data_IF_214384702210
#
_entry.id   IF_214384702210
#
_cell.length_a   1.000
_cell.length_b   1.000
_cell.length_c   1.000
_cell.angle_alpha   90.00
_cell.angle_beta   90.00
_cell.angle_gamma   90.00
#
_symmetry.space_group_name_H-M   'P 1'
#
loop_
_entity.id
_entity.type
_entity.pdbx_description
1 polymer ?
#
# COMPACT_ATOMS: atom_id res chain seq x y z
N UNK A 1 -16.68 -48.97 25.24
CA UNK A 1 -16.00 -48.05 24.64
C UNK A 1 -14.80 -47.12 25.47
N UNK A 2 -13.79 -47.64 25.67
CA UNK A 2 -12.89 -47.06 26.67
C UNK A 2 -12.61 -45.76 26.39
N UNK A 3 -12.33 -44.76 27.87
CA UNK A 3 -12.24 -43.70 27.29
C UNK A 3 -11.06 -43.12 26.49
N UNK A 4 -9.90 -44.07 26.47
CA UNK A 4 -8.42 -44.14 25.31
C UNK A 4 -8.88 -44.50 24.14
N UNK A 5 -9.96 -45.06 23.54
CA UNK A 5 -10.72 -45.31 22.40
C UNK A 5 -11.53 -44.45 21.99
N UNK A 6 -12.03 -42.94 22.93
CA UNK A 6 -12.62 -42.20 22.41
C UNK A 6 -12.13 -40.84 22.44
N UNK A 7 -10.65 -40.77 22.84
CA UNK A 7 -9.88 -39.75 22.53
C UNK A 7 -8.80 -40.09 21.14
N UNK A 8 -8.78 -41.12 21.05
CA UNK A 8 -7.84 -41.77 19.51
C UNK A 8 -8.85 -41.06 18.72
N UNK A 9 -10.30 -41.17 18.66
CA UNK A 9 -11.12 -41.18 18.16
C UNK A 9 -11.59 -39.51 17.22
N UNK A 10 -11.36 -38.63 18.50
CA UNK A 10 -11.53 -37.16 18.24
C UNK A 10 -10.24 -36.88 17.45
N UNK A 11 -9.23 -37.12 18.34
CA UNK A 11 -7.47 -36.86 17.72
C UNK A 11 -7.47 -37.31 15.99
N UNK A 12 -8.60 -38.42 15.62
CA UNK A 12 -8.17 -38.56 14.39
C UNK A 12 -9.70 -37.72 13.17
N UNK A 13 -10.38 -37.49 13.95
CA UNK A 13 -11.41 -36.49 12.98
C UNK A 13 -10.98 -35.21 13.25
N UNK A 14 -9.82 -34.73 14.26
CA UNK A 14 -9.58 -33.26 14.30
C UNK A 14 -8.42 -33.42 13.13
N UNK A 15 -7.62 -34.11 13.19
CA UNK A 15 -6.72 -34.46 12.25
C UNK A 15 -7.23 -34.36 10.29
N UNK A 16 -8.01 -35.36 10.76
CA UNK A 16 -8.64 -35.50 9.33
C UNK A 16 -9.51 -34.19 8.52
N UNK A 17 -10.48 -33.36 9.52
CA UNK A 17 -10.60 -32.27 9.33
C UNK A 17 -9.85 -31.37 9.01
N UNK A 18 -9.02 -31.08 9.78
CA UNK A 18 -7.73 -30.00 9.71
C UNK A 18 -6.96 -30.34 8.10
N UNK A 19 -6.42 -31.54 7.69
CA UNK A 19 -5.97 -32.04 6.64
C UNK A 19 -7.13 -31.81 5.69
N UNK A 20 -8.36 -31.81 5.64
CA UNK A 20 -9.18 -31.75 4.55
C UNK A 20 -9.71 -30.21 4.53
N UNK A 21 -9.38 -29.09 5.21
CA UNK A 21 -9.47 -28.10 5.34
C UNK A 21 -8.23 -27.21 4.70
N UNK A 22 -7.04 -27.95 5.01
CA UNK A 22 -5.93 -27.50 4.87
C UNK A 22 -5.41 -27.69 3.10
N UNK A 23 -6.25 -28.62 3.13
CA UNK A 23 -6.22 -29.77 1.16
C UNK A 23 -7.20 -28.68 0.09
N UNK A 24 -8.22 -27.96 0.94
CA UNK A 24 -9.24 -26.89 0.62
C UNK A 24 -8.79 -26.00 0.44
N UNK A 25 -8.61 -25.25 1.23
CA UNK A 25 -7.58 -24.29 1.29
C UNK A 25 -6.45 -23.98 0.14
N UNK A 26 -5.39 -24.55 0.38
CA UNK A 26 -4.02 -24.98 -0.74
C UNK A 26 -4.72 -25.35 -2.27
N UNK A 27 -5.86 -26.07 -2.64
CA UNK A 27 -6.48 -26.42 -4.07
C UNK A 27 -7.37 -25.25 -4.46
N UNK A 28 -7.62 -24.06 -3.76
CA UNK A 28 -7.97 -23.29 -4.33
C UNK A 28 -7.02 -22.62 -5.11
N UNK A 29 -6.85 -22.62 -5.96
CA UNK A 29 -5.83 -21.42 -7.24
C UNK A 29 -6.65 -20.54 -7.18
N UNK A 30 -6.18 -19.65 -6.17
CA UNK A 30 -6.71 -17.94 -6.54
C UNK A 30 -6.51 -17.91 -7.86
N UNK A 31 -7.72 -17.79 -8.54
CA UNK A 31 -8.22 -17.48 -10.07
C UNK A 31 -7.35 -15.87 -10.15
N UNK A 32 -6.46 -16.13 -10.57
CA UNK A 32 -5.77 -15.03 -11.34
C UNK A 32 -6.89 -13.80 -11.26
N UNK A 33 -6.72 -12.59 -11.27
CA UNK A 33 -7.49 -11.70 -11.00
C UNK A 33 -7.72 -11.23 -12.86
N UNK A 34 -7.05 -11.48 -13.83
CA UNK A 34 -7.28 -11.69 -14.98
C UNK A 34 -8.52 -12.59 -15.85
N UNK A 35 -9.40 -12.94 -14.85
CA UNK A 35 -10.31 -13.73 -15.96
C UNK A 35 -11.74 -12.77 -15.48
N UNK A 36 -11.17 -11.60 -14.92
CA UNK A 36 -12.55 -10.89 -15.50
C UNK A 36 -12.10 -9.36 -15.94
N UNK A 37 -10.90 -9.07 -16.17
CA UNK A 37 -10.21 -8.07 -16.95
C UNK A 37 -9.08 -8.20 -18.00
N UNK A 38 -9.54 -9.37 -18.65
CA UNK A 38 -9.27 -9.32 -19.94
C UNK A 38 -9.73 -8.53 -21.27
N UNK A 39 -9.48 -7.05 -21.74
CA UNK A 39 -9.90 -6.59 -22.78
C UNK A 39 -9.77 -7.75 -23.94
N UNK A 40 -10.77 -8.57 -24.17
CA UNK A 40 -11.06 -9.05 -25.61
C UNK A 40 -11.13 -8.21 -26.59
N UNK A 41 -9.94 -7.70 -27.07
CA UNK A 41 -9.90 -7.39 -28.34
C UNK A 41 -8.48 -7.22 -28.74
N UNK A 42 -8.34 -7.95 -28.96
CA UNK A 42 -6.48 -8.71 -29.73
C UNK A 42 -6.91 -9.12 -31.10
N UNK A 43 -7.80 -8.55 -32.35
CA UNK A 43 -8.09 -8.81 -33.82
C UNK A 43 -8.47 -7.87 -34.44
N UNK A 44 -7.37 -7.87 -35.09
CA UNK A 44 -7.35 -7.08 -36.70
C UNK A 44 -9.01 -6.42 -37.45
N UNK A 45 -8.95 -5.51 -37.27
CA UNK A 45 -9.34 -4.68 -38.96
C UNK A 45 -10.34 -5.11 -39.59
N UNK A 46 -11.87 -4.85 -39.61
CA UNK A 46 -13.05 -4.30 -40.49
C UNK A 46 -14.40 -3.53 -40.17
N UNK A 47 -14.34 -2.72 -40.84
CA UNK A 47 -15.50 -1.60 -41.05
C UNK A 47 -17.23 -2.51 -40.46
N UNK A 48 -18.08 -1.24 -40.57
CA UNK A 48 -19.47 -1.25 -40.13
C UNK A 48 -20.37 -1.62 -39.24
N UNK A 49 -21.52 -0.52 -39.07
CA UNK A 49 -22.65 -0.57 -38.69
C UNK A 49 -23.32 -0.96 -37.20
N UNK A 50 -23.66 0.33 -37.12
CA UNK A 50 -24.88 0.97 -35.85
C UNK A 50 -26.23 -0.06 -36.50
N UNK A 51 -26.78 -0.21 -35.01
CA UNK A 51 -28.24 -1.27 -34.65
C UNK A 51 -28.40 -0.98 -33.38
N UNK A 52 -28.86 0.84 -32.97
CA UNK A 52 -29.85 0.69 -31.59
C UNK A 52 -30.19 -0.19 -31.53
N UNK A 53 -30.87 -1.04 -30.08
CA UNK A 53 -32.19 -1.16 -29.85
C UNK A 53 -32.09 -0.62 -28.34
N UNK A 54 -33.11 0.09 -27.84
CA UNK A 54 -33.44 0.73 -26.26
C UNK A 54 -34.73 -0.42 -25.88
N UNK A 55 -34.69 -0.70 -24.81
CA UNK A 55 -35.98 -1.23 -24.15
C UNK A 55 -35.58 -0.61 -22.50
N UNK A 56 -37.10 0.04 -22.39
CA UNK A 56 -37.72 0.86 -21.70
C UNK A 56 -37.41 0.21 -20.24
N UNK A 57 -37.22 1.24 -18.87
CA UNK A 57 -37.98 0.89 -17.77
C UNK A 57 -38.95 1.59 -17.26
N UNK A 58 -39.74 0.91 -16.59
CA UNK A 58 -41.33 1.43 -15.95
C UNK A 58 -40.70 1.52 -14.66
N UNK A 59 -41.20 2.96 -14.19
CA UNK A 59 -41.38 3.86 -13.09
C UNK A 59 -42.79 2.92 -12.26
N UNK A 60 -43.01 2.59 -10.58
CA UNK A 60 -43.69 3.00 -9.85
C UNK A 60 -43.14 3.46 -9.12
N UNK A 61 -44.80 4.49 -8.22
CA UNK A 61 -44.46 4.89 -7.06
C UNK A 61 -44.71 4.53 -5.86
N UNK A 62 -44.67 5.26 -4.71
CA UNK A 62 -45.55 5.47 -3.58
C UNK A 62 -44.56 6.15 -2.46
N UNK A 63 -45.63 6.89 -1.97
CA UNK A 63 -45.48 7.97 -1.05
C UNK A 63 -44.56 7.69 0.37
N UNK A 64 -44.58 8.76 1.40
CA UNK A 64 -43.84 8.70 2.99
C UNK A 64 -45.10 8.66 3.92
N UNK A 65 -44.97 8.07 4.73
CA UNK A 65 -45.84 8.27 6.06
C UNK A 65 -44.73 8.83 7.56
N UNK A 66 -45.80 9.79 7.80
CA UNK A 66 -45.02 10.67 9.02
C UNK A 66 -44.85 10.00 10.28
N UNK A 67 -43.80 10.14 10.88
CA UNK A 67 -43.89 9.62 12.13
C UNK A 67 -44.46 10.37 13.55
N UNK A 68 -45.16 10.00 14.42
CA UNK A 68 -46.06 10.26 15.42
C UNK A 68 -44.84 10.37 16.88
N UNK A 69 -45.07 11.51 17.32
CA UNK A 69 -43.96 11.94 19.12
C UNK A 69 -45.07 10.90 19.95
N UNK A 70 -44.07 10.88 20.76
CA UNK A 70 -44.42 10.38 22.57
C UNK A 70 -43.18 10.38 23.17
N UNK A 71 -43.47 11.33 24.25
CA UNK A 71 -42.94 11.80 24.84
C UNK A 71 -43.31 10.93 26.18
N UNK A 72 -42.36 10.38 27.10
CA UNK A 72 -42.77 10.15 28.47
C UNK A 72 -41.54 10.10 29.20
N UNK A 73 -41.21 11.02 30.43
CA UNK A 73 -40.38 10.64 31.70
C UNK A 73 -39.47 9.65 31.79
N UNK A 74 -38.36 10.74 32.24
CA UNK A 74 -37.42 10.53 33.74
C UNK A 74 -38.07 10.31 35.36
N UNK A 75 -37.72 8.86 35.84
CA UNK A 75 -37.12 9.60 37.26
C UNK A 75 -35.66 9.18 37.63
N UNK A 76 -35.21 10.10 38.62
CA UNK A 76 -33.92 9.84 39.19
C UNK A 76 -34.81 9.34 40.74
N UNK A 77 -33.45 8.22 40.75
CA UNK A 77 -33.47 7.12 42.30
C UNK A 77 -32.07 6.69 42.49
N UNK A 78 -31.39 7.09 43.42
CA UNK A 78 -29.83 6.19 44.01
C UNK A 78 -30.93 4.96 44.60
N UNK A 79 -30.17 3.91 44.38
CA UNK A 79 -30.20 3.12 45.63
C UNK A 79 -28.58 1.94 45.16
N UNK A 80 -27.98 2.17 46.24
CA UNK A 80 -26.41 1.20 46.28
C UNK A 80 -26.99 -0.30 46.69
N UNK A 81 -26.56 -1.20 45.80
CA UNK A 81 -26.21 -2.66 46.55
C UNK A 81 -25.45 -2.88 46.15
N UNK A 82 -24.30 -3.30 47.38
CA UNK A 82 -22.85 -3.51 46.92
C UNK A 82 -23.36 -5.48 47.20
N UNK A 83 -23.05 -6.79 45.52
CA UNK A 83 -22.79 -7.87 46.17
C UNK A 83 -21.74 -8.48 45.13
N UNK A 84 -20.88 -9.04 46.17
CA UNK A 84 -20.21 -10.30 45.60
C UNK A 84 -19.62 -10.20 44.19
N UNK A 85 -18.01 -9.82 44.32
CA UNK A 85 -16.56 -10.58 43.70
C UNK A 85 -17.32 -12.16 43.55
N UNK A 86 -17.82 -12.44 42.49
CA UNK A 86 -17.31 -14.09 42.15
C UNK A 86 -16.24 -13.55 40.59
N UNK A 87 -15.46 -13.75 40.69
CA UNK A 87 -15.18 -13.71 39.27
C UNK A 87 -15.49 -13.48 38.11
N UNK A 88 -16.04 -12.58 37.12
CA UNK A 88 -17.11 -12.50 36.16
C UNK A 88 -16.02 -13.18 35.37
N UNK A 89 -16.00 -14.00 34.49
CA UNK A 89 -15.48 -14.56 33.03
C UNK A 89 -16.55 -13.51 32.58
N UNK A 90 -15.98 -12.56 32.12
CA UNK A 90 -16.57 -11.30 31.28
C UNK A 90 -17.10 -12.08 30.57
N UNK A 91 -18.22 -12.23 29.82
CA UNK A 91 -18.66 -12.54 28.73
C UNK A 91 -19.12 -11.05 28.42
N UNK A 92 -18.62 -10.03 27.96
CA UNK A 92 -18.75 -9.03 27.35
C UNK A 92 -19.30 -9.22 25.97
N UNK A 93 -20.61 -9.05 25.80
CA UNK A 93 -21.38 -9.87 24.35
C UNK A 93 -20.61 -8.85 23.36
N UNK A 94 -20.01 -9.26 22.48
CA UNK A 94 -19.84 -8.46 21.20
C UNK A 94 -18.40 -7.55 21.48
N UNK A 95 -17.12 -8.39 21.00
CA UNK A 95 -15.80 -7.58 20.89
C UNK A 95 -16.33 -6.51 19.95
N UNK A 96 -17.43 -6.66 18.64
CA UNK A 96 -17.50 -4.98 18.01
C UNK A 96 -17.80 -3.64 19.13
N UNK A 97 -18.80 -4.47 19.77
CA UNK A 97 -19.44 -2.99 20.89
C UNK A 97 -17.86 -2.51 21.83
N UNK A 98 -17.37 -3.36 22.20
CA UNK A 98 -16.39 -3.14 22.81
C UNK A 98 -15.62 -2.16 22.02
N UNK A 99 -15.10 -2.68 20.87
CA UNK A 99 -14.03 -1.63 20.01
C UNK A 99 -15.15 -0.59 19.71
N UNK A 100 -16.21 -0.17 19.21
CA UNK A 100 -17.08 1.17 18.94
C UNK A 100 -17.13 1.61 20.40
N UNK A 101 -17.35 1.33 21.35
CA UNK A 101 -16.95 1.86 22.69
C UNK A 101 -15.67 2.85 23.11
N UNK A 102 -14.76 1.82 23.01
CA UNK A 102 -13.26 2.23 22.82
C UNK A 102 -12.99 3.63 21.67
N UNK A 103 -13.86 3.29 20.71
CA UNK A 103 -13.47 4.40 19.48
C UNK A 103 -13.84 5.88 19.87
N UNK A 104 -15.44 5.92 20.59
CA UNK A 104 -15.96 6.50 20.97
C UNK A 104 -15.82 7.21 22.45
N UNK A 105 -14.78 6.51 23.30
CA UNK A 105 -14.24 7.17 24.08
C UNK A 105 -13.10 7.66 23.65
N UNK A 106 -12.37 7.06 22.85
CA UNK A 106 -10.95 7.66 22.37
C UNK A 106 -11.57 9.37 21.78
N UNK A 107 -12.44 9.63 20.95
CA UNK A 107 -13.03 10.94 20.69
C UNK A 107 -12.93 11.80 21.29
N UNK A 108 -13.61 11.41 22.74
CA UNK A 108 -14.32 12.62 23.51
C UNK A 108 -12.87 12.61 24.86
N UNK A 109 -12.10 11.52 25.22
CA UNK A 109 -11.78 11.58 26.24
C UNK A 109 -9.74 11.40 26.18
N UNK A 110 -8.83 12.33 26.57
CA UNK A 110 -7.30 11.43 26.70
C UNK A 110 -6.49 11.61 27.71
N UNK A 111 -7.83 11.13 28.18
CA UNK A 111 -6.65 9.94 29.32
C UNK A 111 -6.34 8.88 28.89
N UNK A 112 -4.93 8.95 28.71
CA UNK A 112 -3.99 8.02 27.95
C UNK A 112 -3.38 6.58 28.48
N UNK A 113 -4.01 5.95 29.99
CA UNK A 113 -3.55 5.12 30.71
C UNK A 113 -5.03 4.38 31.05
N UNK A 114 -6.28 4.92 30.47
CA UNK A 114 -7.31 4.23 30.39
C UNK A 114 -7.83 3.85 29.52
N UNK A 115 -6.94 4.88 27.93
CA UNK A 115 -6.76 3.88 26.87
C UNK A 115 -6.32 3.24 26.64
N UNK A 116 -5.20 2.52 26.88
CA UNK A 116 -4.03 1.69 27.36
C UNK A 116 -4.79 0.55 27.67
N UNK A 117 -5.46 0.57 28.37
CA UNK A 117 -6.27 -0.13 29.20
C UNK A 117 -6.95 -1.10 28.53
N UNK A 118 -7.83 -0.08 27.68
CA UNK A 118 -9.27 -0.63 26.84
C UNK A 118 -8.49 -1.66 25.75
N UNK A 119 -7.25 -0.84 25.20
CA UNK A 119 -6.62 -1.96 24.18
C UNK A 119 -6.18 -3.10 24.36
N UNK A 120 -5.67 -3.07 25.93
CA UNK A 120 -5.04 -4.45 26.51
C UNK A 120 -6.14 -5.32 26.68
N UNK A 121 -7.43 -5.03 27.20
CA UNK A 121 -8.22 -5.51 27.08
C UNK A 121 -8.48 -6.05 25.84
N UNK A 122 -9.01 -5.50 25.03
CA UNK A 122 -9.33 -5.74 23.85
C UNK A 122 -8.62 -6.75 22.98
N UNK A 123 -7.12 -6.91 23.42
CA UNK A 123 -6.14 -8.01 22.70
C UNK A 123 -6.29 -8.76 23.69
N UNK A 124 -6.27 -8.81 25.09
CA UNK A 124 -6.68 -10.16 25.56
C UNK A 124 -7.77 -10.98 25.17
N UNK A 125 -8.59 -10.48 25.07
CA UNK A 125 -9.86 -11.06 24.13
C UNK A 125 -10.01 -11.97 22.74
N UNK A 126 -8.57 -11.03 21.97
CA UNK A 126 -8.52 -11.56 20.63
C UNK A 126 -7.53 -12.41 20.59
N UNK A 127 -6.81 -12.85 21.91
CA UNK A 127 -5.88 -13.81 21.77
C UNK A 127 -6.26 -14.86 22.18
N UNK A 128 -7.11 -15.07 22.97
CA UNK A 128 -7.71 -15.82 23.86
C UNK A 128 -8.90 -16.40 22.70
N UNK A 129 -9.08 -15.94 22.19
CA UNK A 129 -10.56 -16.13 21.12
C UNK A 129 -10.56 -15.99 19.89
N UNK A 130 -10.71 -17.30 19.14
CA UNK A 130 -10.16 -17.25 17.17
C UNK A 130 -11.80 -16.58 17.17
N UNK A 131 -12.41 -16.86 17.45
CA UNK A 131 -13.85 -16.80 17.19
C UNK A 131 -13.96 -14.95 17.38
N UNK A 132 -13.62 -14.25 18.41
CA UNK A 132 -13.63 -12.84 18.54
C UNK A 132 -12.64 -12.37 17.32
N UNK A 133 -11.73 -12.92 17.15
CA UNK A 133 -10.76 -12.56 15.85
C UNK A 133 -11.43 -12.59 14.69
N UNK A 134 -12.28 -13.34 14.20
CA UNK A 134 -12.77 -13.85 12.99
C UNK A 134 -14.00 -12.89 12.74
N UNK A 135 -14.25 -12.50 14.24
CA UNK A 135 -15.69 -11.60 14.24
C UNK A 135 -15.18 -9.72 13.80
N UNK A 136 -14.20 -9.66 14.81
CA UNK A 136 -13.42 -8.24 14.70
C UNK A 136 -12.77 -8.05 12.76
N UNK A 137 -12.29 -9.15 12.53
CA UNK A 137 -11.25 -8.89 10.97
C UNK A 137 -13.04 -9.01 10.09
N UNK A 138 -13.99 -9.59 10.27
CA UNK A 138 -15.12 -9.54 9.35
C UNK A 138 -15.81 -8.02 9.44
N UNK A 139 -16.20 -7.44 10.92
CA UNK A 139 -15.91 -6.07 10.84
C UNK A 139 -15.13 -4.70 10.44
N UNK A 140 -13.72 -4.97 10.76
CA UNK A 140 -13.27 -4.36 9.49
C UNK A 140 -13.59 -3.71 8.40
N UNK A 141 -14.24 -5.45 7.55
CA UNK A 141 -14.46 -4.89 5.84
C UNK A 141 -15.30 -4.28 5.93
N UNK A 142 -16.31 -3.86 6.88
CA UNK A 142 -17.69 -2.96 6.78
C UNK A 142 -17.15 -1.47 7.61
N UNK A 143 -15.90 -1.37 7.89
CA UNK A 143 -15.07 0.00 8.34
C UNK A 143 -14.45 1.17 7.10
N UNK A 144 -14.91 2.32 6.53
CA UNK A 144 -13.80 2.91 5.99
C UNK A 144 -12.62 2.92 6.55
N UNK A 145 -11.69 2.50 5.45
CA UNK A 145 -10.43 2.74 5.37
C UNK A 145 -9.65 4.12 6.07
N UNK A 146 -10.18 5.37 5.98
CA UNK A 146 -9.48 6.67 6.12
C UNK A 146 -10.17 6.82 7.91
N UNK A 147 -11.19 6.10 8.30
CA UNK A 147 -11.61 6.56 9.70
C UNK A 147 -10.67 6.65 10.47
N UNK A 148 -11.13 6.85 11.80
CA UNK A 148 -10.57 7.07 13.13
C UNK A 148 -10.56 5.44 13.55
N UNK A 149 -11.89 4.56 13.26
CA UNK A 149 -11.87 3.69 13.70
C UNK A 149 -11.03 2.37 12.91
N UNK A 150 -10.68 2.81 11.53
CA UNK A 150 -9.38 1.57 10.66
C UNK A 150 -8.32 1.76 11.34
N UNK A 151 -7.60 2.78 11.79
CA UNK A 151 -6.54 2.88 12.25
C UNK A 151 -6.28 2.47 13.55
N UNK A 152 -7.58 2.77 14.27
CA UNK A 152 -7.42 1.48 15.51
C UNK A 152 -7.44 0.34 15.88
N UNK A 153 -8.33 -0.42 14.81
CA UNK A 153 -8.30 -1.78 13.96
C UNK A 153 -6.95 -2.31 14.11
N UNK A 154 -6.13 -1.27 12.88
CA UNK A 154 -4.96 -1.62 12.39
C UNK A 154 -3.72 -1.79 13.58
N UNK A 155 -4.18 -0.88 14.37
CA UNK A 155 -3.19 -0.67 15.71
C UNK A 155 -3.44 -1.59 16.69
N UNK A 156 -5.06 -1.95 16.93
CA UNK A 156 -5.26 -3.18 17.96
C UNK A 156 -4.66 -4.55 17.22
N UNK A 157 -4.92 -5.09 15.93
CA UNK A 157 -4.37 -5.98 15.50
C UNK A 157 -3.21 -6.37 15.32
N UNK A 158 -2.24 -4.96 15.03
CA UNK A 158 -0.91 -5.17 14.78
C UNK A 158 -0.40 -5.42 15.95
N UNK A 159 -0.63 -4.71 16.72
CA UNK A 159 -0.05 -5.17 18.33
C UNK A 159 -0.74 -6.49 18.88
N UNK A 160 -1.24 -7.30 18.53
CA UNK A 160 -1.33 -8.83 18.64
C UNK A 160 0.04 -9.50 18.55
N UNK A 161 0.46 -10.81 19.24
CA UNK A 161 1.69 -11.60 19.19
C UNK A 161 1.84 -11.97 17.16
N UNK A 162 3.13 -11.70 17.30
CA UNK A 162 3.31 -11.85 15.99
C UNK A 162 2.74 -12.79 14.97
N UNK A 163 2.24 -14.33 16.00
CA UNK A 163 1.67 -15.09 15.32
C UNK A 163 0.37 -15.35 15.18
N UNK A 164 -0.55 -14.38 15.51
CA UNK A 164 -1.47 -13.74 15.35
C UNK A 164 -1.74 -12.75 14.11
N UNK A 165 -1.12 -11.34 14.83
CA UNK A 165 -1.01 -10.08 14.18
C UNK A 165 -1.10 -10.33 12.47
N UNK A 166 0.26 -10.93 11.92
CA UNK A 166 0.23 -11.36 10.79
C UNK A 166 -0.52 -11.64 9.87
N UNK A 167 -0.69 -13.15 10.36
CA UNK A 167 -1.88 -14.29 9.24
C UNK A 167 -3.42 -12.99 9.73
N UNK A 168 -3.50 -12.38 10.39
CA UNK A 168 -4.67 -11.60 10.63
C UNK A 168 -4.87 -10.45 9.54
N UNK A 169 -3.60 -9.54 9.64
CA UNK A 169 -4.09 -8.39 8.76
C UNK A 169 -4.17 -8.70 6.98
N UNK A 170 -2.96 -10.15 7.35
CA UNK A 170 -3.03 -10.41 5.70
C UNK A 170 -4.41 -11.17 5.17
N UNK A 171 -5.24 -11.62 5.87
CA UNK A 171 -6.55 -11.86 5.68
C UNK A 171 -7.33 -11.13 5.56
N UNK A 172 -7.27 -9.49 6.21
CA UNK A 172 -8.05 -8.73 5.80
C UNK A 172 -7.56 -7.92 4.12
N UNK A 173 -6.32 -8.12 4.32
CA UNK A 173 -5.60 -7.65 2.71
C UNK A 173 -6.35 -8.32 1.58
N UNK A 174 -6.35 -9.48 1.80
CA UNK A 174 -6.54 -10.83 0.59
C UNK A 174 -8.36 -10.48 0.37
N UNK A 175 -8.80 -10.48 1.59
CA UNK A 175 -10.43 -9.98 1.20
C UNK A 175 -10.75 -9.20 0.92
N UNK A 176 -9.68 -8.17 0.62
CA UNK A 176 -10.21 -6.82 -0.08
C UNK A 176 -10.33 -7.07 -1.44
N UNK A 177 -9.07 -7.92 -2.01
CA UNK A 177 -8.87 -7.68 -3.18
C UNK A 177 -9.75 -9.19 -3.43
N UNK A 178 -10.79 -9.86 -3.06
CA UNK A 178 -11.47 -10.84 -3.37
C UNK A 178 -12.79 -9.88 -4.15
N UNK A 179 -13.16 -8.79 -4.06
CA UNK A 179 -14.51 -8.23 -3.96
C UNK A 179 -14.10 -7.00 -4.71
N UNK A 180 -14.82 -7.26 -6.01
CA UNK A 180 -14.42 -6.10 -7.42
C UNK A 180 -14.69 -5.17 -7.80
N UNK A 181 -14.50 -4.40 -6.36
CA UNK A 181 -15.00 -2.59 -5.89
C UNK A 181 -14.03 -2.15 -5.81
N UNK A 182 -13.61 -1.22 -6.82
CA UNK A 182 -12.61 0.21 -6.56
C UNK A 182 -11.83 0.95 -5.02
N UNK A 183 -13.06 0.89 -4.72
CA UNK A 183 -13.28 1.06 -2.74
C UNK A 183 -12.17 -0.10 -2.24
N UNK A 184 -12.24 -1.60 -2.57
CA UNK A 184 -11.65 -2.45 -2.00
C UNK A 184 -10.44 -2.29 -2.45
N UNK A 185 -10.12 -2.29 -3.37
CA UNK A 185 -8.08 -2.03 -4.40
C UNK A 185 -7.38 -0.56 -3.70
N UNK A 186 -8.49 0.68 -3.55
CA UNK A 186 -7.45 1.71 -2.24
C UNK A 186 -7.16 0.69 -0.78
N UNK A 187 -8.41 0.50 -0.62
CA UNK A 187 -8.51 -0.36 1.01
C UNK A 187 -6.93 -1.25 1.24
N UNK A 188 -6.97 -2.32 0.28
CA UNK A 188 -5.57 -3.11 -0.11
C UNK A 188 -4.89 -2.34 0.30
N UNK A 189 -4.11 -1.30 -1.07
CA UNK A 189 -3.25 -0.49 -1.27
C UNK A 189 -3.02 0.41 0.34
N UNK A 190 -3.95 1.24 0.74
CA UNK A 190 -3.56 1.64 2.06
C UNK A 190 -3.25 0.83 3.18
N UNK A 191 -3.48 -0.52 3.72
CA UNK A 191 -3.56 -1.55 4.70
C UNK A 191 -2.49 -1.92 4.22
N UNK A 192 -1.61 -2.00 2.88
CA UNK A 192 -0.39 -2.69 2.69
C UNK A 192 1.03 -1.59 2.68
N UNK A 193 0.39 -0.50 3.05
CA UNK A 193 1.56 0.66 2.83
C UNK A 193 1.03 1.67 4.58
N UNK A 194 0.89 0.66 5.07
CA UNK A 194 0.38 1.26 6.84
C UNK A 194 1.04 0.32 7.54
N UNK A 195 0.95 -1.13 6.80
CA UNK A 195 1.44 -2.05 7.66
C UNK A 195 2.66 -2.36 7.64
N UNK A 196 3.23 -2.44 6.44
CA UNK A 196 4.90 -3.02 5.68
C UNK A 196 4.72 -4.38 5.60
N UNK A 197 3.51 -5.13 5.46
CA UNK A 197 3.30 -6.61 5.40
C UNK A 197 3.20 -7.48 4.30
N UNK A 198 4.12 -8.32 3.99
CA UNK A 198 4.45 -8.81 3.09
C UNK A 198 4.39 -10.29 3.12
N UNK A 199 3.64 -10.65 1.84
CA UNK A 199 3.53 -11.96 1.57
C UNK A 199 3.37 -12.55 0.38
N UNK A 200 3.62 -13.58 -0.57
CA UNK A 200 3.84 -14.25 -1.71
C UNK A 200 2.57 -13.19 -2.43
N UNK A 201 1.01 -13.55 -1.60
CA UNK A 201 0.30 -13.47 -2.45
C UNK A 201 0.10 -11.72 -2.52
N UNK A 202 0.40 -11.13 -1.56
CA UNK A 202 0.64 -9.70 -1.47
C UNK A 202 1.25 -8.64 -2.54
N UNK A 203 2.85 -9.73 -2.77
CA UNK A 203 3.44 -8.93 -3.81
C UNK A 203 3.09 -9.16 -5.14
N UNK A 204 2.18 -10.88 -5.30
CA UNK A 204 2.33 -10.51 -6.67
C UNK A 204 0.70 -9.73 -6.89
N UNK A 205 0.06 -9.29 -6.12
CA UNK A 205 -1.20 -8.70 -6.52
C UNK A 205 -0.70 -6.50 -6.69
N UNK A 206 -0.11 -6.64 -5.56
CA UNK A 206 0.99 -5.64 -6.23
C UNK A 206 1.53 -5.18 -7.74
N UNK A 207 2.36 -6.67 -7.59
CA UNK A 207 2.61 -6.67 -9.25
C UNK A 207 1.36 -6.66 -10.23
N UNK A 208 0.45 -7.04 -10.23
CA UNK A 208 -0.61 -6.96 -10.86
C UNK A 208 -1.58 -5.81 -10.86
N UNK A 209 -1.48 -4.93 -9.92
CA UNK A 209 -1.63 -3.66 -10.08
C UNK A 209 -0.85 -2.42 -10.53
N UNK A 210 0.06 -2.56 -10.55
CA UNK A 210 1.57 -1.64 -11.19
C UNK A 210 1.48 -1.97 -12.47
N UNK A 211 1.39 -3.31 -13.26
CA UNK A 211 1.27 -3.69 -14.74
C UNK A 211 0.03 -2.98 -14.90
N UNK A 212 -1.28 -3.50 -14.64
CA UNK A 212 -2.62 -3.39 -15.11
C UNK A 212 -3.24 -2.70 -15.02
N UNK A 213 -3.20 -1.57 -13.78
CA UNK A 213 -4.17 -1.30 -13.12
C UNK A 213 -4.81 0.12 -14.34
N UNK A 214 -6.07 0.18 -14.29
CA UNK A 214 -6.46 1.15 -15.02
C UNK A 214 -6.38 3.02 -14.78
N UNK A 215 -5.19 2.83 -13.85
CA UNK A 215 -5.16 4.20 -13.11
C UNK A 215 -3.57 4.30 -12.66
N UNK A 216 -3.18 5.49 -12.68
CA UNK A 216 -1.91 5.68 -12.98
C UNK A 216 -1.08 5.76 -10.97
N UNK A 217 -2.40 6.31 -10.62
CA UNK A 217 -2.15 6.65 -9.01
C UNK A 217 -2.02 5.40 -8.39
N UNK A 218 -2.83 4.05 -8.67
CA UNK A 218 -2.63 3.44 -8.05
C UNK A 218 -1.88 2.61 -8.66
N UNK A 219 -1.27 2.49 -9.67
CA UNK A 219 -0.10 1.80 -10.41
C UNK A 219 1.03 2.26 -9.71
N UNK A 220 1.26 3.44 -9.47
CA UNK A 220 2.52 4.58 -8.73
C UNK A 220 2.55 4.10 -7.43
N UNK A 221 1.65 4.53 -6.68
CA UNK A 221 1.29 3.56 -4.93
C UNK A 221 1.63 2.31 -4.88
N UNK A 222 1.76 0.68 -5.95
CA UNK A 222 2.26 -0.26 -6.02
C UNK A 222 3.33 -0.48 -6.14
N UNK A 223 3.81 0.54 -7.49
CA UNK A 223 5.34 0.20 -7.59
C UNK A 223 5.95 1.16 -5.71
N UNK A 224 5.45 2.05 -5.29
CA UNK A 224 6.25 2.48 -3.81
C UNK A 224 6.12 1.25 -3.13
N UNK A 225 5.57 0.20 -3.06
CA UNK A 225 5.60 -0.87 -2.13
C UNK A 225 6.69 -1.67 -3.01
N UNK A 226 6.89 -1.72 -4.03
CA UNK A 226 7.66 -2.98 -4.39
C UNK A 226 9.08 -2.84 -4.55
N UNK A 227 10.10 -3.89 -4.19
CA UNK A 227 11.18 -3.77 -4.80
C UNK A 227 11.66 -4.26 -5.91
N UNK A 228 12.39 -3.44 -7.09
CA UNK A 228 12.61 -3.73 -8.58
C UNK A 228 13.31 -5.30 -8.48
N UNK A 229 13.62 -5.93 -7.63
CA UNK A 229 14.10 -7.24 -7.82
C UNK A 229 12.94 -8.25 -7.22
N UNK A 230 11.86 -7.73 -6.49
CA UNK A 230 10.51 -8.63 -7.28
C UNK A 230 10.07 -8.78 -8.41
N UNK A 231 10.16 -8.08 -9.46
CA UNK A 231 10.10 -8.39 -10.59
C UNK A 231 10.59 -9.33 -11.71
N UNK A 232 9.91 -9.88 -12.05
CA UNK A 232 10.87 -10.70 -13.56
C UNK A 232 11.10 -9.42 -14.63
N UNK A 233 12.23 -10.33 -15.19
CA UNK A 233 12.76 -9.30 -16.43
C UNK A 233 11.53 -8.90 -17.51
N UNK A 234 10.41 -9.85 -17.61
CA UNK A 234 9.25 -9.38 -17.97
C UNK A 234 8.40 -8.36 -17.85
N UNK A 235 8.36 -8.54 -16.28
CA UNK A 235 7.19 -7.64 -15.95
C UNK A 235 8.25 -6.19 -15.57
N UNK A 236 9.21 -6.15 -14.94
CA UNK A 236 9.79 -4.85 -15.71
C UNK A 236 9.98 -4.48 -16.66
N UNK A 237 9.95 -4.70 -17.63
CA UNK A 237 9.81 -4.48 -19.47
C UNK A 237 8.36 -3.67 -19.23
N UNK A 238 7.18 -4.27 -18.85
CA UNK A 238 5.87 -4.09 -18.44
C UNK A 238 5.88 -2.75 -17.73
N UNK A 239 6.34 -2.79 -16.88
CA UNK A 239 6.59 -1.42 -15.97
C UNK A 239 7.28 -0.34 -16.39
N UNK A 240 8.15 -0.39 -17.01
CA UNK A 240 9.34 0.47 -17.53
C UNK A 240 8.38 1.35 -18.74
N UNK A 241 7.92 0.39 -19.76
CA UNK A 241 7.08 0.97 -21.04
C UNK A 241 6.16 1.47 -20.54
N UNK A 242 5.25 1.21 -19.38
CA UNK A 242 4.28 1.99 -19.13
C UNK A 242 4.71 3.35 -18.64
N UNK A 243 5.89 3.47 -17.63
CA UNK A 243 6.01 4.42 -16.88
C UNK A 243 6.34 5.51 -18.17
N UNK A 244 7.12 5.12 -19.17
CA UNK A 244 7.89 6.25 -20.23
C UNK A 244 5.99 6.25 -21.17
N UNK A 245 5.22 5.65 -21.17
CA UNK A 245 4.55 6.24 -21.95
C UNK A 245 3.25 7.46 -20.72
N UNK A 246 3.58 6.91 -19.39
CA UNK A 246 3.11 8.22 -18.90
C UNK A 246 3.84 9.41 -18.52
N UNK A 247 4.72 8.95 -18.57
CA UNK A 247 5.99 10.81 -19.02
C UNK A 247 5.77 11.52 -20.30
N UNK A 248 5.40 10.44 -21.28
CA UNK A 248 5.03 10.97 -22.74
C UNK A 248 4.12 11.61 -22.66
N UNK A 249 2.64 11.48 -22.32
CA UNK A 249 1.49 11.86 -21.77
C UNK A 249 1.02 12.37 -21.02
N UNK A 250 1.91 12.77 -19.75
CA UNK A 250 1.32 13.27 -18.33
C UNK A 250 1.84 14.90 -18.36
N UNK A 251 1.25 15.71 -17.65
CA UNK A 251 1.12 17.24 -17.07
C UNK A 251 3.16 17.29 -17.01
N UNK A 252 3.82 18.48 -17.50
CA UNK A 252 5.02 18.22 -17.07
C UNK A 252 5.13 18.30 -15.26
N UNK A 253 4.37 18.84 -14.78
CA UNK A 253 4.47 19.08 -13.56
C UNK A 253 4.79 17.65 -12.87
N UNK A 254 3.77 16.45 -12.88
CA UNK A 254 4.14 14.76 -12.45
C UNK A 254 5.51 13.73 -13.34
N UNK A 255 5.67 14.15 -14.39
CA UNK A 255 6.76 13.49 -15.25
C UNK A 255 7.82 13.45 -14.39
N UNK A 256 8.36 14.17 -13.26
CA UNK A 256 9.51 13.93 -12.75
C UNK A 256 9.36 12.68 -11.80
N UNK A 257 8.24 12.44 -10.77
CA UNK A 257 8.09 11.38 -10.17
C UNK A 257 7.62 10.30 -10.90
N UNK A 258 7.08 9.79 -12.12
CA UNK A 258 7.09 9.28 -12.99
C UNK A 258 8.99 8.58 -13.47
N UNK A 259 9.60 10.13 -13.93
CA UNK A 259 11.17 9.38 -14.32
C UNK A 259 11.92 8.72 -12.93
N UNK A 260 11.81 9.19 -11.71
CA UNK A 260 12.30 8.48 -10.67
C UNK A 260 11.89 6.99 -10.60
N UNK A 261 10.66 6.46 -10.56
CA UNK A 261 10.13 5.15 -10.79
C UNK A 261 10.51 4.61 -11.82
N UNK A 262 10.61 5.42 -12.61
CA UNK A 262 11.47 4.56 -14.21
C UNK A 262 12.75 4.29 -14.25
N UNK A 263 13.59 4.71 -13.34
CA UNK A 263 15.07 4.40 -13.07
C UNK A 263 15.22 3.69 -12.33
N UNK A 264 14.30 3.61 -11.28
CA UNK A 264 14.31 2.80 -10.28
C UNK A 264 14.12 1.12 -10.76
N UNK A 265 13.15 0.78 -11.53
CA UNK A 265 12.68 0.00 -12.30
C UNK A 265 13.62 -0.24 -13.49
N UNK A 266 14.22 0.38 -13.80
CA UNK A 266 15.30 0.38 -15.12
C UNK A 266 16.03 -0.65 -14.51
N UNK A 267 17.05 -1.70 -15.25
CA UNK A 267 17.93 -2.45 -15.23
C UNK A 267 19.85 -1.08 -15.93
N UNK A 268 20.67 -1.58 -15.14
CA UNK A 268 21.85 -0.71 -15.25
C UNK A 268 22.01 0.18 -16.87
N UNK A 269 22.05 -0.75 -17.65
CA UNK A 269 22.22 -0.03 -18.85
C UNK A 269 20.66 0.68 -19.65
N UNK A 270 20.09 0.18 -19.19
CA UNK A 270 19.02 1.68 -19.66
C UNK A 270 19.07 2.58 -18.53
N UNK A 271 19.05 2.95 -17.16
CA UNK A 271 19.31 3.91 -16.53
C UNK A 271 20.61 4.79 -17.06
N UNK A 272 22.01 4.30 -17.44
CA UNK A 272 22.35 5.10 -18.07
C UNK A 272 21.94 5.49 -19.42
N UNK A 273 21.70 5.22 -20.24
CA UNK A 273 20.94 5.61 -21.19
C UNK A 273 19.78 6.52 -21.23
N UNK A 274 18.47 6.43 -20.39
CA UNK A 274 18.07 7.34 -19.61
C UNK A 274 18.43 8.89 -19.39
N UNK A 275 19.38 8.57 -18.08
CA UNK A 275 20.61 9.89 -17.57
C UNK A 275 20.86 10.30 -18.90
N UNK A 276 21.83 9.76 -19.79
CA UNK A 276 22.19 10.97 -20.82
C UNK A 276 20.85 11.30 -21.47
N UNK A 277 20.17 10.20 -21.94
CA UNK A 277 18.97 11.32 -22.58
C UNK A 277 18.51 12.37 -22.07
N UNK A 278 18.06 12.13 -20.73
CA UNK A 278 17.58 13.41 -20.35
C UNK A 278 18.85 14.63 -19.86
N UNK A 279 20.41 14.31 -19.88
CA UNK A 279 21.32 15.25 -19.74
C UNK A 279 21.49 16.06 -21.30
N UNK A 280 21.56 15.21 -21.72
CA UNK A 280 21.73 15.70 -23.02
C UNK A 280 20.53 16.33 -23.85
N UNK A 281 19.15 16.29 -23.39
CA UNK A 281 17.96 17.13 -23.82
C UNK A 281 17.75 18.74 -24.35
N UNK A 282 17.83 18.86 -25.20
CA UNK A 282 17.75 20.65 -25.34
C UNK A 282 17.16 21.23 -24.28
N UNK A 283 15.66 20.93 -24.10
CA UNK A 283 14.74 21.33 -23.02
C UNK A 283 14.79 20.67 -21.93
N UNK A 284 16.21 20.25 -21.25
CA UNK A 284 16.26 19.57 -20.65
C UNK A 284 15.58 19.50 -18.97
N UNK A 285 14.47 18.90 -18.11
CA UNK A 285 13.75 19.39 -16.99
C UNK A 285 14.50 19.33 -15.76
N UNK A 286 15.22 20.49 -15.17
CA UNK A 286 15.97 20.42 -13.93
C UNK A 286 15.69 19.62 -12.46
N UNK A 287 14.55 18.95 -12.86
CA UNK A 287 13.96 18.12 -11.80
C UNK A 287 14.34 17.05 -12.00
N UNK A 288 14.19 16.30 -13.03
CA UNK A 288 14.98 15.24 -13.27
C UNK A 288 16.51 15.26 -13.94
N UNK A 289 16.94 15.75 -14.02
CA UNK A 289 18.63 15.88 -13.94
C UNK A 289 18.74 15.57 -12.37
N UNK A 290 18.36 16.65 -11.46
CA UNK A 290 18.52 16.43 -10.02
C UNK A 290 17.77 14.98 -10.08
N UNK A 291 17.29 14.56 -10.31
CA UNK A 291 16.84 12.91 -9.37
C UNK A 291 18.12 12.24 -10.26
N UNK A 292 18.89 12.02 -11.23
CA UNK A 292 19.79 11.78 -11.80
C UNK A 292 20.89 11.74 -10.98
N UNK A 293 21.43 12.85 -10.36
CA UNK A 293 22.26 13.12 -9.75
C UNK A 293 22.45 12.69 -8.38
N UNK A 294 21.18 12.41 -7.67
CA UNK A 294 21.18 11.96 -6.59
C UNK A 294 20.84 10.79 -6.71
N UNK A 295 20.69 9.98 -8.00
CA UNK A 295 20.33 8.27 -7.96
C UNK A 295 22.06 8.04 -7.88
N UNK A 296 22.86 9.19 -8.71
CA UNK A 296 24.52 8.58 -8.72
C UNK A 296 25.01 8.67 -6.98
N UNK A 297 24.79 9.35 -6.09
CA UNK A 297 24.56 10.18 -4.75
C UNK A 297 24.73 8.51 -4.28
N UNK A 298 23.34 8.38 -4.46
CA UNK A 298 22.50 7.12 -3.58
C UNK A 298 23.17 5.71 -3.94
N UNK A 299 24.05 5.76 -5.14
CA UNK A 299 25.07 4.51 -6.02
C UNK A 299 23.57 3.53 -6.31
N UNK A 300 22.82 4.19 -6.84
CA UNK A 300 21.70 3.58 -7.69
C UNK A 300 21.89 3.40 -8.82
N UNK A 301 22.29 4.47 -9.45
CA UNK A 301 22.87 4.87 -11.01
C UNK A 301 24.78 4.54 -10.70
N UNK A 302 25.38 3.21 -11.56
CA UNK A 302 26.71 3.23 -12.05
C UNK A 302 27.02 4.74 -12.42
N UNK A 303 28.14 4.66 -11.52
CA UNK A 303 29.23 5.61 -12.45
C UNK A 303 30.07 5.26 -13.73
N UNK A 304 30.02 6.22 -14.80
CA UNK A 304 30.23 6.24 -15.95
C UNK A 304 31.12 7.21 -16.69
N UNK A 305 32.19 6.96 -17.44
CA UNK A 305 33.10 8.39 -18.10
C UNK A 305 31.73 8.98 -18.70
N UNK A 306 31.46 8.79 -19.42
CA UNK A 306 29.84 9.46 -20.60
C UNK A 306 28.89 10.23 -19.23
N UNK A 307 28.54 9.55 -18.33
CA UNK A 307 27.60 10.46 -16.92
C UNK A 307 29.02 11.28 -16.69
N UNK A 308 30.08 11.06 -16.37
CA UNK A 308 30.87 12.23 -15.92
C UNK A 308 31.17 13.59 -16.61
N UNK A 309 31.17 13.13 -18.07
CA UNK A 309 31.44 14.53 -19.22
C UNK A 309 30.35 15.06 -18.86
N UNK A 310 29.04 14.55 -19.24
CA UNK A 310 27.53 14.96 -19.18
C UNK A 310 27.69 16.30 -17.85
N UNK A 311 28.38 15.51 -16.61
CA UNK A 311 28.24 16.62 -15.19
C UNK A 311 29.30 17.50 -15.43
N UNK A 312 30.30 17.13 -16.25
CA UNK A 312 31.42 18.16 -16.44
C UNK A 312 30.08 19.82 -17.28
N UNK A 313 29.59 19.65 -18.12
CA UNK A 313 29.25 20.42 -18.79
C UNK A 313 28.33 20.84 -18.15
N UNK A 314 27.48 20.60 -17.46
CA UNK A 314 26.43 21.27 -15.98
C UNK A 314 27.22 22.24 -15.65
N UNK A 315 28.56 21.61 -14.75
CA UNK A 315 29.01 22.32 -14.02
C UNK A 315 29.64 23.30 -14.41
N UNK A 316 30.43 23.44 -15.58
CA UNK A 316 30.49 25.18 -16.20
C UNK A 316 29.83 25.75 -16.78
N UNK A 317 28.58 25.45 -16.64
CA UNK A 317 27.40 26.37 -16.94
C UNK A 317 27.61 27.47 -16.11
N UNK A 318 27.77 28.13 -15.66
CA UNK A 318 28.27 29.26 -14.70
C UNK A 318 25.93 29.91 -14.16
N UNK A 319 25.18 30.01 -15.41
CA UNK A 319 24.17 30.20 -15.25
C UNK A 319 23.07 29.30 -14.55
N UNK A 320 23.67 27.60 -14.66
CA UNK A 320 22.15 26.54 -14.53
C UNK A 320 22.56 26.50 -12.64
N UNK A 321 20.99 26.01 -12.68
CA UNK A 321 20.52 26.36 -11.47
C UNK A 321 21.00 24.27 -10.57
N UNK A 322 21.50 24.11 -11.65
CA UNK A 322 22.34 22.19 -10.92
C UNK A 322 23.91 22.61 -11.18
N UNK A 323 24.32 23.82 -11.39
CA UNK A 323 25.80 23.94 -11.30
C UNK A 323 26.73 23.26 -10.55
N UNK A 324 25.73 23.87 -8.61
CA UNK A 324 26.17 22.88 -7.34
C UNK A 324 26.27 21.55 -7.32
N UNK A 325 25.11 21.15 -7.68
CA UNK A 325 24.83 19.91 -7.53
C UNK A 325 25.57 19.03 -8.81
N UNK A 326 25.72 19.69 -9.47
CA UNK A 326 27.14 18.90 -10.63
C UNK A 326 28.34 18.22 -9.80
N UNK A 327 28.69 20.25 -9.09
CA UNK A 327 29.83 19.81 -9.04
C UNK A 327 30.33 19.06 -7.98
N UNK A 328 28.95 19.21 -6.88
CA UNK A 328 29.06 18.37 -5.96
C UNK A 328 28.88 16.96 -5.92
N UNK A 329 28.13 16.25 -7.15
CA UNK A 329 28.13 14.84 -7.83
C UNK A 329 29.63 14.56 -8.15
N UNK A 330 30.20 15.47 -8.96
CA UNK A 330 31.34 15.19 -9.55
C UNK A 330 32.78 14.80 -8.46
N UNK A 331 32.29 15.41 -7.21
CA UNK A 331 33.75 15.71 -6.33
C UNK A 331 33.57 14.55 -5.65
N UNK A 332 32.39 13.72 -4.99
CA UNK A 332 32.17 12.86 -3.90
C UNK A 332 31.89 11.54 -4.61
N UNK A 333 31.26 11.14 -6.11
CA UNK A 333 31.91 10.20 -6.43
C UNK A 333 32.31 10.01 -7.79
N UNK A 334 32.99 10.74 -8.40
CA UNK A 334 33.91 10.66 -9.56
C UNK A 334 35.12 10.58 -8.64
N UNK A 335 35.98 9.69 -9.30
CA UNK A 335 37.41 10.05 -9.32
C UNK A 335 38.16 11.34 -10.29
N UNK A 336 38.27 12.64 -10.06
CA UNK A 336 38.60 13.62 -11.11
C UNK A 336 40.47 13.37 -10.62
N UNK A 337 40.80 13.72 -11.85
CA UNK A 337 42.56 14.28 -12.34
C UNK A 337 42.39 15.27 -11.85
N UNK A 338 44.05 15.87 -11.23
CA UNK A 338 43.76 17.60 -11.04
C UNK A 338 43.38 18.10 -11.65
N UNK A 339 43.91 18.18 -13.25
CA UNK A 339 43.27 18.82 -14.31
C UNK A 339 41.60 19.26 -14.40
N UNK A 340 40.94 18.01 -14.39
CA UNK A 340 39.63 18.26 -14.00
C UNK A 340 39.27 19.06 -12.57
N UNK A 341 39.81 18.85 -11.63
CA UNK A 341 39.38 19.16 -10.71
C UNK A 341 39.41 20.43 -10.38
N UNK A 342 40.74 20.89 -10.80
CA UNK A 342 40.91 22.61 -11.25
C UNK A 342 40.08 23.29 -12.07
N UNK A 343 39.31 22.63 -13.37
CA UNK A 343 38.50 23.32 -13.91
C UNK A 343 37.13 23.13 -13.80
N UNK A 344 36.49 22.79 -12.14
CA UNK A 344 35.90 22.95 -11.96
C UNK A 344 35.72 23.97 -10.18
N UNK A 345 36.80 23.74 -9.81
CA UNK A 345 37.15 24.58 -8.73
C UNK A 345 37.68 25.91 -8.98
N UNK A 346 38.03 26.07 -10.32
CA UNK A 346 38.81 27.51 -10.49
C UNK A 346 37.45 28.84 -10.49
N UNK A 347 37.64 29.71 -9.22
CA UNK A 347 36.29 30.60 -9.51
C UNK A 347 34.73 30.51 -8.82
N UNK A 348 35.39 29.25 -8.03
CA UNK A 348 34.06 29.34 -7.04
C UNK A 348 34.59 28.66 -5.47
N UNK A 349 34.44 29.68 -4.72
CA UNK A 349 33.85 29.73 -3.46
C UNK A 349 33.43 28.44 -2.62
N UNK A 350 33.70 26.76 -3.31
CA UNK A 350 33.66 25.78 -2.83
C UNK A 350 34.16 25.32 -1.30
N UNK A 351 32.97 26.40 -0.91
CA UNK A 351 32.58 26.14 1.07
C UNK A 351 31.95 25.03 1.60
N UNK A 352 32.66 23.66 1.00
CA UNK A 352 32.47 22.21 1.28
C UNK A 352 31.67 22.22 2.51
N UNK A 353 32.33 23.14 3.69
CA UNK A 353 31.75 22.95 4.83
C UNK A 353 29.68 23.53 4.82
N UNK A 354 29.48 24.26 4.08
CA UNK A 354 28.10 25.02 4.83
C UNK A 354 27.06 24.45 3.92
N UNK A 355 27.12 23.59 3.37
CA UNK A 355 25.69 23.09 2.49
C UNK A 355 25.08 22.11 3.70
N UNK A 356 24.03 22.74 4.09
CA UNK A 356 23.26 21.69 4.88
C UNK A 356 21.86 21.13 4.10
N UNK A 357 21.50 20.09 4.36
CA UNK A 357 20.39 19.29 3.66
C UNK A 357 18.97 19.72 3.34
#
# INVERSE_FOLDING_TARGET
MNVVTKLILIACILCITFVAGYLAGSNTKLTSILSIIKPENAETTKTLYTSSNALTAAQTTSKPVEQKELELDTPSGTDTTTLNNTEIIVDNGDIIALFNNFVTYSTSNSDYKEYGKKIDDIRNILVSSGSELALILEYFDQVPIHSQASYMLVSIIMGLPQELSKPAMQRVMENALLKADPANLTTFLELVARTGIKSSSITVSLKDIAIFSGKDDEALRALDMLMPYELSNAENQQVTERLKAAIDSSEKADSPYYFSQLLRFSNSTQREQLALDIFNATDANNSMQSIIMDSIQAGTLDRSPALKDALFNIAKQEQSELQQQAIYTLLYRFDLSQDEYNDISRGQNLNIENIRF
#
